data_IF_485553476837
#
_entry.id   IF_485553476837
#
_cell.length_a   1.000
_cell.length_b   1.000
_cell.length_c   1.000
_cell.angle_alpha   90.00
_cell.angle_beta   90.00
_cell.angle_gamma   90.00
#
_symmetry.space_group_name_H-M   'P 1'
#
loop_
_entity.id
_entity.type
_entity.pdbx_description
1 polymer ?
#
# COMPACT_ATOMS: atom_id res chain seq x y z
N UNK A 1 -2.65 22.97 -4.17
CA UNK A 1 -2.70 21.44 -4.92
C UNK A 1 -3.12 21.29 -6.04
N UNK A 2 -2.70 20.47 -6.91
CA UNK A 2 -2.77 20.92 -8.15
C UNK A 2 -3.24 19.11 -9.30
N UNK A 3 -2.24 18.78 -8.76
CA UNK A 3 -2.44 17.01 -9.38
C UNK A 3 -3.73 16.32 -8.86
N UNK A 4 -3.45 16.32 -7.15
CA UNK A 4 -3.88 15.16 -6.64
C UNK A 4 -5.83 15.13 -6.83
N UNK A 5 -6.76 16.27 -7.48
CA UNK A 5 -7.95 16.04 -7.92
C UNK A 5 -8.00 15.36 -9.24
N UNK A 6 -7.16 15.41 -9.79
CA UNK A 6 -7.34 15.22 -11.38
C UNK A 6 -6.64 13.12 -11.54
N UNK A 7 -5.77 13.27 -10.08
CA UNK A 7 -5.02 12.10 -9.83
C UNK A 7 -6.49 11.29 -9.44
N UNK A 8 -7.09 11.34 -8.23
CA UNK A 8 -8.04 11.14 -7.87
C UNK A 8 -9.35 10.42 -8.81
N UNK A 9 -9.43 11.84 -9.88
CA UNK A 9 -11.05 11.72 -10.42
C UNK A 9 -10.87 9.89 -11.45
N UNK A 10 -9.07 9.94 -12.20
CA UNK A 10 -8.40 8.76 -12.73
C UNK A 10 -8.59 7.72 -11.90
N UNK A 11 -8.23 7.71 -10.95
CA UNK A 11 -8.50 6.50 -9.78
C UNK A 11 -9.56 5.76 -10.07
N UNK A 12 -10.44 6.74 -9.50
CA UNK A 12 -12.05 6.77 -9.61
C UNK A 12 -12.81 5.96 -10.71
N UNK A 13 -12.19 6.10 -11.99
CA UNK A 13 -12.91 6.39 -12.72
C UNK A 13 -12.39 5.25 -13.88
N UNK A 14 -11.01 4.09 -13.28
CA UNK A 14 -10.69 3.25 -13.72
C UNK A 14 -11.57 2.62 -12.70
N UNK A 15 -11.39 2.11 -11.60
CA UNK A 15 -12.54 1.65 -10.43
C UNK A 15 -13.59 1.34 -10.95
N UNK A 16 -14.62 2.38 -11.21
CA UNK A 16 -15.87 2.49 -11.81
C UNK A 16 -15.77 1.77 -13.48
N UNK A 17 -15.09 1.53 -14.11
CA UNK A 17 -15.15 0.83 -15.23
C UNK A 17 -14.71 -0.64 -14.89
N UNK A 18 -13.84 -0.92 -13.72
CA UNK A 18 -13.47 -2.19 -13.68
C UNK A 18 -14.81 -3.20 -12.80
N UNK A 19 -14.82 -2.39 -12.33
CA UNK A 19 -16.56 -2.85 -11.57
C UNK A 19 -17.60 -2.75 -12.70
N UNK A 20 -17.84 -2.06 -13.57
CA UNK A 20 -18.73 -2.10 -14.79
C UNK A 20 -18.92 -3.27 -16.03
N UNK A 21 -17.75 -3.60 -15.90
CA UNK A 21 -17.41 -4.58 -16.85
C UNK A 21 -17.43 -6.01 -16.49
N UNK A 22 -18.93 -7.00 -17.16
CA UNK A 22 -19.13 -8.64 -16.43
C UNK A 22 -17.55 -8.96 -17.00
N UNK A 23 -17.10 -8.84 -17.78
CA UNK A 23 -15.54 -9.79 -17.59
C UNK A 23 -14.85 -10.26 -16.56
N UNK A 24 -15.05 -8.99 -15.55
CA UNK A 24 -14.30 -8.79 -14.16
C UNK A 24 -14.95 -9.64 -13.50
N UNK A 25 -16.34 -10.25 -13.47
CA UNK A 25 -17.02 -10.81 -12.26
C UNK A 25 -16.18 -11.91 -11.32
N UNK A 26 -15.76 -11.40 -10.12
CA UNK A 26 -14.88 -12.15 -9.50
C UNK A 26 -13.53 -11.95 -9.33
N UNK A 27 -13.17 -10.96 -10.37
CA UNK A 27 -11.94 -10.23 -10.42
C UNK A 27 -11.34 -9.40 -9.29
N UNK A 28 -10.03 -9.74 -8.78
CA UNK A 28 -9.72 -8.36 -8.07
C UNK A 28 -8.64 -7.52 -8.54
N UNK A 29 -9.29 -5.92 -8.57
CA UNK A 29 -8.27 -5.05 -8.63
C UNK A 29 -7.30 -4.83 -7.79
N UNK A 30 -5.83 -5.11 -7.89
CA UNK A 30 -5.32 -4.35 -6.92
C UNK A 30 -4.62 -3.03 -7.38
N UNK A 31 -4.69 -1.63 -6.24
CA UNK A 31 -4.43 -0.04 -6.36
C UNK A 31 -3.48 0.12 -5.75
N UNK A 32 -2.41 0.66 -6.23
CA UNK A 32 -1.37 0.97 -5.31
C UNK A 32 -1.72 2.45 -5.31
N UNK A 33 -1.25 3.10 -3.93
CA UNK A 33 -1.35 4.13 -3.66
C UNK A 33 -0.51 4.91 -2.38
N UNK A 34 0.19 5.53 -2.45
CA UNK A 34 1.49 5.93 -1.62
C UNK A 34 0.98 6.19 -0.46
N UNK A 35 -0.16 7.72 -0.48
CA UNK A 35 -0.78 8.62 0.27
C UNK A 35 -2.32 8.39 0.67
N UNK A 36 -2.66 7.15 0.43
CA UNK A 36 -4.38 6.75 0.45
C UNK A 36 -5.03 6.85 1.91
N UNK A 37 -4.22 6.46 2.55
CA UNK A 37 -4.63 6.67 4.62
C UNK A 37 -4.27 8.02 4.32
N UNK A 38 -3.46 9.28 4.18
CA UNK A 38 -3.00 10.53 4.19
C UNK A 38 -4.15 11.03 3.77
N UNK A 39 -4.50 10.96 2.58
CA UNK A 39 -5.13 11.68 1.97
C UNK A 39 -6.93 11.41 1.93
N UNK A 40 -7.62 10.14 3.22
CA UNK A 40 -8.46 10.00 3.54
C UNK A 40 -9.49 8.98 2.38
N UNK A 41 -9.18 8.53 1.72
CA UNK A 41 -9.20 8.23 0.29
C UNK A 41 -10.04 6.36 0.69
N UNK A 42 -9.75 5.44 1.80
CA UNK A 42 -9.69 4.56 1.93
C UNK A 42 -11.24 4.12 1.07
N UNK A 43 -12.19 4.78 1.39
CA UNK A 43 -13.36 4.93 0.98
C UNK A 43 -13.39 4.34 -0.44
N UNK A 44 -12.49 4.41 -1.24
CA UNK A 44 -12.70 4.38 -2.46
C UNK A 44 -12.55 2.80 -3.39
N UNK A 45 -11.58 2.06 -2.34
CA UNK A 45 -11.87 0.40 -2.30
C UNK A 45 -12.03 -0.35 -1.29
N UNK A 46 -12.51 -1.43 -1.73
CA UNK A 46 -13.19 -2.41 -0.79
C UNK A 46 -12.49 -3.03 0.44
N UNK A 47 -10.86 -3.02 0.60
CA UNK A 47 -10.37 -3.53 1.30
C UNK A 47 -8.97 -2.41 0.97
N UNK A 48 -8.14 -2.19 2.19
CA UNK A 48 -7.19 -2.04 2.47
C UNK A 48 -6.16 -2.49 3.02
N UNK A 49 -4.75 -2.99 2.30
CA UNK A 49 -3.84 -3.64 2.59
C UNK A 49 -2.59 -2.73 3.05
N UNK A 50 -2.06 -3.05 4.20
CA UNK A 50 -0.55 -1.83 4.61
C UNK A 50 0.11 -2.76 4.84
N UNK A 51 1.15 -2.44 4.08
CA UNK A 51 3.03 -3.22 3.80
C UNK A 51 3.80 -2.64 4.86
N UNK A 52 3.69 -2.53 6.07
CA UNK A 52 4.50 -1.86 6.84
C UNK A 52 5.76 -2.72 7.48
N UNK A 53 6.56 -2.31 8.16
CA UNK A 53 8.29 -2.86 8.34
C UNK A 53 8.70 -1.83 9.58
N UNK A 54 9.51 -2.12 10.52
CA UNK A 54 10.06 -1.80 11.37
C UNK A 54 10.67 -0.39 10.61
N UNK A 55 10.62 0.38 11.69
CA UNK A 55 11.73 2.00 11.23
C UNK A 55 13.36 1.80 10.72
N UNK A 56 14.18 0.59 12.00
CA UNK A 56 15.02 0.18 11.38
C UNK A 56 15.51 -0.28 10.49
N UNK A 57 14.82 -1.41 9.59
CA UNK A 57 14.07 -1.95 8.74
C UNK A 57 14.13 -1.01 7.21
N UNK A 58 13.61 0.21 7.43
CA UNK A 58 12.78 1.19 6.79
C UNK A 58 14.67 1.79 6.21
N UNK A 59 15.29 2.28 7.27
CA UNK A 59 16.31 2.80 7.10
C UNK A 59 17.37 2.28 6.63
N UNK A 60 17.93 1.03 6.96
CA UNK A 60 18.27 -0.51 6.37
C UNK A 60 18.53 -0.25 5.33
N UNK A 61 16.86 -0.62 4.53
CA UNK A 61 16.95 -0.33 3.36
C UNK A 61 16.83 0.63 2.14
N UNK A 62 16.64 1.27 2.72
CA UNK A 62 16.63 3.10 1.98
C UNK A 62 18.33 3.55 1.72
N UNK A 63 19.20 2.73 2.55
CA UNK A 63 21.01 3.10 2.84
C UNK A 63 20.97 2.16 2.04
N UNK A 64 20.67 1.11 2.12
CA UNK A 64 21.60 -0.28 1.68
C UNK A 64 21.20 -0.50 0.05
N UNK A 65 19.91 -0.50 -0.51
CA UNK A 65 19.13 -0.90 -1.68
C UNK A 65 18.76 0.48 -2.53
N UNK A 66 18.99 1.53 -2.16
CA UNK A 66 18.75 2.64 -2.83
C UNK A 66 19.70 4.13 -2.68
N UNK A 67 20.80 3.69 -1.85
CA UNK A 67 21.91 4.58 -1.58
C UNK A 67 21.96 5.72 -0.98
N UNK A 68 20.34 5.80 -0.35
CA UNK A 68 20.41 7.59 0.60
C UNK A 68 21.03 7.48 1.98
N UNK A 69 21.34 8.53 2.41
CA UNK A 69 21.68 8.64 3.25
C UNK A 69 21.16 8.41 4.55
N UNK A 70 21.47 7.70 5.72
CA UNK A 70 20.44 7.74 7.23
C UNK A 70 19.69 8.85 7.41
N UNK A 71 20.68 10.31 7.29
CA UNK A 71 20.08 11.36 7.99
C UNK A 71 18.28 11.89 6.61
N UNK A 72 18.71 11.39 5.37
CA UNK A 72 17.78 11.55 4.20
C UNK A 72 16.66 10.30 4.39
N UNK A 73 17.27 9.08 4.67
CA UNK A 73 15.83 8.14 4.85
C UNK A 73 14.93 8.73 6.20
N UNK A 74 15.80 9.07 7.16
CA UNK A 74 14.65 9.81 8.86
C UNK A 74 14.25 10.71 8.42
N UNK A 75 14.02 11.32 7.54
CA UNK A 75 13.59 12.60 6.83
C UNK A 75 12.57 12.02 6.17
N UNK A 76 13.01 10.88 5.20
CA UNK A 76 11.50 10.57 4.49
C UNK A 76 10.29 10.00 4.86
N UNK A 77 11.27 9.17 5.98
CA UNK A 77 10.83 8.16 7.26
C UNK A 77 9.15 9.23 7.98
N UNK A 78 9.89 10.14 8.09
CA UNK A 78 9.68 11.23 9.49
C UNK A 78 8.45 12.14 8.50
N UNK A 79 8.47 12.49 7.41
CA UNK A 79 7.83 13.27 6.58
C UNK A 79 6.61 12.69 6.06
N UNK A 80 6.01 11.26 6.29
CA UNK A 80 4.77 10.82 6.59
C UNK A 80 4.66 9.78 7.47
N UNK A 81 3.26 9.50 7.37
CA UNK A 81 2.69 9.14 9.08
C UNK A 81 3.32 8.38 9.10
N UNK A 82 3.39 8.10 10.71
CA UNK A 82 3.72 6.64 11.20
C UNK A 82 3.09 5.69 10.70
N UNK A 83 3.78 4.48 10.89
CA UNK A 83 3.49 3.33 10.07
C UNK A 83 2.47 2.55 11.11
N UNK A 84 2.27 2.81 12.69
CA UNK A 84 1.63 2.27 13.35
C UNK A 84 -0.22 3.25 12.80
N UNK A 85 0.08 4.11 12.27
CA UNK A 85 -1.10 4.60 12.34
C UNK A 85 -2.17 4.58 11.09
N UNK A 86 -0.92 3.95 10.68
CA UNK A 86 -1.28 3.55 8.73
C UNK A 86 -2.07 1.67 9.09
N UNK A 87 -1.40 1.15 10.09
CA UNK A 87 -1.64 -0.63 10.85
C UNK A 87 -2.83 -0.22 11.22
N UNK A 88 -3.42 0.51 11.94
CA UNK A 88 -4.67 1.08 12.27
C UNK A 88 -5.51 1.29 11.71
N UNK A 89 -5.55 2.04 10.78
CA UNK A 89 -6.37 2.09 9.29
C UNK A 89 -6.45 0.90 8.40
N UNK A 90 -5.74 0.04 8.59
CA UNK A 90 -5.85 -1.13 7.82
C UNK A 90 -6.81 -2.17 7.49
N UNK A 91 -7.51 -2.92 6.64
CA UNK A 91 -7.60 -3.89 6.51
C UNK A 91 -7.16 -5.03 6.94
N UNK A 92 -6.20 -5.28 6.60
CA UNK A 92 -4.76 -6.38 6.15
C UNK A 92 -3.56 -5.46 6.43
N UNK A 93 -2.51 -6.07 6.85
CA UNK A 93 -1.06 -5.94 7.56
C UNK A 93 -0.42 -7.11 7.12
N UNK A 94 0.62 -6.68 6.27
CA UNK A 94 1.88 -7.32 5.78
C UNK A 94 2.96 -6.65 6.83
N UNK A 95 3.61 -7.11 7.56
CA UNK A 95 4.84 -7.19 8.33
C UNK A 95 6.40 -7.18 7.41
N UNK A 96 6.86 -6.98 6.58
CA UNK A 96 8.19 -6.96 5.81
C UNK A 96 9.66 -6.67 6.54
N UNK A 97 9.71 -7.06 7.71
CA UNK A 97 11.07 -7.25 8.25
C UNK A 97 11.77 -8.50 7.95
N UNK A 98 11.68 -9.24 7.20
CA UNK A 98 11.89 -10.26 6.83
C UNK A 98 12.84 -10.32 5.18
N UNK A 99 13.01 -11.10 4.53
CA UNK A 99 13.66 -11.54 3.15
C UNK A 99 12.47 -11.41 2.30
N UNK A 100 12.51 -11.13 1.04
CA UNK A 100 11.82 -11.35 -0.29
C UNK A 100 11.07 -12.22 -0.07
N UNK A 101 11.62 -13.39 -0.13
CA UNK A 101 11.08 -14.71 0.26
C UNK A 101 9.89 -15.04 1.25
N UNK A 102 10.13 -14.46 2.34
CA UNK A 102 8.93 -14.47 3.08
C UNK A 102 7.95 -13.58 2.94
N UNK A 103 8.51 -12.46 2.45
CA UNK A 103 7.10 -11.13 2.28
C UNK A 103 6.39 -11.95 0.77
N UNK A 104 7.14 -12.55 0.25
CA UNK A 104 6.51 -13.75 -1.31
C UNK A 104 5.26 -14.52 -0.44
N UNK A 105 5.93 -15.09 0.22
CA UNK A 105 4.96 -16.16 0.93
C UNK A 105 3.58 -15.79 1.97
N UNK A 106 4.02 -14.59 2.74
CA UNK A 106 2.81 -13.81 3.24
C UNK A 106 1.99 -13.29 1.78
N UNK A 107 2.53 -12.86 0.83
CA UNK A 107 1.75 -12.15 0.16
C UNK A 107 1.03 -13.01 -0.90
N UNK A 108 1.36 -14.67 -0.85
CA UNK A 108 0.51 -15.76 -1.28
C UNK A 108 -0.72 -16.02 -0.62
N UNK A 109 -0.40 -16.37 0.70
CA UNK A 109 -1.12 -16.71 1.58
C UNK A 109 -2.11 -15.26 1.77
N UNK A 110 -2.27 -14.00 1.74
CA UNK A 110 -2.70 -13.04 1.83
C UNK A 110 -4.15 -13.42 0.46
N UNK A 111 -3.31 -13.22 -0.60
CA UNK A 111 -4.38 -13.45 -1.51
C UNK A 111 -4.49 -14.56 -1.46
N UNK A 112 -4.49 -15.98 -1.56
CA UNK A 112 -5.12 -16.62 -1.21
C UNK A 112 -6.57 -16.66 -0.57
N UNK A 113 -6.36 -15.88 0.57
CA UNK A 113 -7.74 -15.34 1.92
C UNK A 113 -8.26 -14.58 0.70
N UNK A 114 -8.07 -13.51 0.05
CA UNK A 114 -8.61 -12.41 -0.51
C UNK A 114 -9.66 -13.42 -1.94
N UNK A 115 -9.24 -14.47 -2.42
CA UNK A 115 -9.75 -14.73 -3.47
C UNK A 115 -10.66 -16.24 -3.28
N UNK A 116 -10.56 -16.47 -1.63
CA UNK A 116 -11.37 -17.37 -1.29
C UNK A 116 -12.99 -17.36 -1.19
N UNK A 117 -13.74 -18.11 -1.91
CA UNK A 117 -15.19 -17.32 -1.89
C UNK A 117 -15.92 -17.17 -0.34
#
# INVERSE_FOLDING_TARGET
EITHPRIIAQINDSIRRFRANRSNAGAVLAVEIPLLIECGLEDIVDEVVVVAAEPETQVRRLTTVRGVSADEADRRIAAQMPVERKVERADRVIWNDGSLESLESLVKALWAEICLP
#
